data_IF_691349694429
#
_entry.id   IF_691349694429
#
_cell.length_a   1.000
_cell.length_b   1.000
_cell.length_c   1.000
_cell.angle_alpha   90.00
_cell.angle_beta   90.00
_cell.angle_gamma   90.00
#
_symmetry.space_group_name_H-M   'P 1'
#
loop_
_entity.id
_entity.type
_entity.pdbx_description
1 polymer ?
#
# COMPACT_ATOMS: atom_id res chain seq x y z
N UNK A 1 -47.98 16.02 -78.66
CA UNK A 1 -46.23 15.81 -78.92
C UNK A 1 -45.80 16.41 -77.53
N UNK A 2 -45.20 15.29 -76.68
CA UNK A 2 -43.68 14.75 -75.83
C UNK A 2 -43.77 14.12 -74.82
N UNK A 3 -43.18 13.19 -74.63
CA UNK A 3 -43.00 12.15 -73.37
C UNK A 3 -42.16 12.57 -72.30
N UNK A 4 -43.06 12.08 -71.46
CA UNK A 4 -41.76 11.25 -70.34
C UNK A 4 -42.56 10.94 -69.04
N UNK A 5 -42.28 9.09 -68.60
CA UNK A 5 -42.55 8.49 -68.27
C UNK A 5 -41.80 8.88 -66.65
N UNK A 6 -42.06 8.82 -65.58
CA UNK A 6 -41.65 8.78 -64.22
C UNK A 6 -41.80 7.90 -63.31
N UNK A 7 -41.84 6.88 -63.17
CA UNK A 7 -41.91 5.97 -61.96
C UNK A 7 -41.13 6.47 -60.87
N UNK A 8 -41.85 7.06 -60.36
CA UNK A 8 -41.86 7.22 -58.52
C UNK A 8 -42.03 6.23 -57.71
N UNK A 9 -40.71 5.07 -56.77
CA UNK A 9 -40.88 4.44 -55.75
C UNK A 9 -39.58 4.68 -55.32
N UNK A 10 -38.94 4.27 -54.29
CA UNK A 10 -40.01 4.36 -52.89
C UNK A 10 -38.69 4.98 -52.06
N UNK A 11 -37.92 5.62 -52.06
CA UNK A 11 -36.61 6.66 -51.64
C UNK A 11 -36.71 7.14 -50.24
N UNK A 12 -37.67 7.77 -49.94
CA UNK A 12 -38.78 8.36 -49.06
C UNK A 12 -39.04 7.80 -47.53
N UNK A 13 -38.75 6.51 -47.61
CA UNK A 13 -39.73 5.47 -46.53
C UNK A 13 -37.97 5.25 -45.48
N UNK A 14 -36.62 5.34 -46.16
CA UNK A 14 -35.65 4.78 -45.95
C UNK A 14 -34.54 5.90 -45.03
N UNK A 15 -35.08 7.27 -45.27
CA UNK A 15 -34.41 8.22 -44.28
C UNK A 15 -35.21 8.38 -42.84
N UNK A 16 -36.19 8.01 -42.78
CA UNK A 16 -36.87 8.45 -41.23
C UNK A 16 -36.77 7.91 -39.97
N UNK A 17 -35.96 6.55 -40.87
CA UNK A 17 -35.87 5.07 -39.62
C UNK A 17 -34.36 5.15 -39.08
N UNK A 18 -33.68 6.27 -39.70
CA UNK A 18 -31.96 6.09 -39.59
C UNK A 18 -31.96 7.31 -38.39
N UNK A 19 -32.44 8.12 -38.27
CA UNK A 19 -32.34 9.52 -37.22
C UNK A 19 -32.12 9.40 -36.02
N UNK A 20 -33.24 8.51 -35.75
CA UNK A 20 -34.31 8.26 -34.17
C UNK A 20 -32.86 7.22 -33.22
N UNK A 21 -31.99 6.54 -33.89
CA UNK A 21 -31.10 5.72 -33.19
C UNK A 21 -30.05 6.38 -32.54
N UNK A 22 -29.41 7.53 -33.00
CA UNK A 22 -28.34 8.09 -32.48
C UNK A 22 -28.58 9.44 -31.50
N UNK A 23 -29.92 9.67 -31.41
CA UNK A 23 -30.75 10.39 -30.32
C UNK A 23 -31.24 10.46 -28.92
N UNK A 24 -31.13 8.61 -29.24
CA UNK A 24 -31.17 7.83 -27.90
C UNK A 24 -30.28 7.66 -26.86
N UNK A 25 -28.72 6.92 -27.87
CA UNK A 25 -27.65 7.16 -26.98
C UNK A 25 -26.95 8.16 -26.22
N UNK A 26 -27.59 9.31 -26.17
CA UNK A 26 -27.42 10.68 -25.30
C UNK A 26 -27.98 10.35 -24.50
N UNK A 27 -29.05 9.27 -24.08
CA UNK A 27 -30.10 9.03 -22.94
C UNK A 27 -29.41 7.75 -22.15
N UNK A 28 -28.58 6.87 -22.43
CA UNK A 28 -28.04 5.24 -21.64
C UNK A 28 -28.12 5.96 -20.60
N UNK A 29 -27.53 7.00 -20.11
CA UNK A 29 -27.07 7.03 -18.73
C UNK A 29 -27.84 7.45 -17.56
N UNK A 30 -29.05 7.28 -18.18
CA UNK A 30 -30.32 7.70 -16.73
C UNK A 30 -31.38 6.82 -16.96
N UNK A 31 -31.46 5.86 -17.83
CA UNK A 31 -32.22 4.62 -17.27
C UNK A 31 -32.11 3.57 -16.90
N UNK A 32 -31.93 3.85 -15.40
CA UNK A 32 -31.90 2.44 -14.89
C UNK A 32 -33.39 2.21 -14.72
N UNK A 33 -33.55 0.87 -15.67
CA UNK A 33 -34.90 0.01 -15.51
C UNK A 33 -35.30 -0.51 -14.42
N UNK A 34 -34.24 -0.70 -13.34
CA UNK A 34 -34.48 -1.97 -12.16
C UNK A 34 -34.87 -1.16 -11.12
N UNK A 35 -34.39 0.54 -11.06
CA UNK A 35 -33.97 1.38 -9.98
C UNK A 35 -31.91 1.48 -9.88
N UNK A 36 -32.24 2.36 -8.96
CA UNK A 36 -30.70 2.85 -8.60
C UNK A 36 -30.41 2.60 -6.92
N UNK A 37 -29.59 1.86 -6.58
CA UNK A 37 -29.05 1.54 -4.92
C UNK A 37 -27.90 2.62 -5.11
N UNK A 38 -28.63 3.67 -4.39
CA UNK A 38 -27.43 5.06 -3.87
C UNK A 38 -26.67 4.75 -2.54
N UNK A 39 -25.70 4.83 -2.23
CA UNK A 39 -24.93 4.54 -1.05
C UNK A 39 -23.55 6.00 -1.00
N UNK A 40 -23.05 5.49 0.19
CA UNK A 40 -22.06 6.23 -0.07
C UNK A 40 -20.46 4.96 0.64
N UNK A 41 -19.54 5.16 0.14
CA UNK A 41 -18.43 4.22 0.34
C UNK A 41 -17.12 5.27 1.05
N UNK A 42 -16.33 5.12 1.51
CA UNK A 42 -14.94 5.40 2.05
C UNK A 42 -14.51 5.84 0.56
N UNK A 43 -13.33 6.82 0.36
CA UNK A 43 -12.99 7.14 -0.35
C UNK A 43 -11.31 6.87 -0.01
N UNK A 44 -10.60 5.40 0.14
CA UNK A 44 -9.26 5.78 0.70
C UNK A 44 -8.67 6.16 -0.26
N UNK A 45 -8.76 6.71 -1.41
CA UNK A 45 -7.53 7.06 -2.71
C UNK A 45 -7.54 8.68 -2.37
N UNK A 46 -8.33 9.24 -1.72
CA UNK A 46 -8.55 10.53 -1.54
C UNK A 46 -8.19 10.73 -0.13
N UNK A 47 -8.07 10.13 0.46
CA UNK A 47 -7.77 10.54 2.48
C UNK A 47 -6.38 11.19 2.32
N UNK A 48 -6.30 11.94 3.71
CA UNK A 48 -5.42 12.87 4.04
C UNK A 48 -5.36 12.59 5.47
N UNK A 49 -4.25 13.57 5.65
CA UNK A 49 -3.82 13.33 6.86
C UNK A 49 -3.82 15.12 7.07
N UNK A 50 -4.73 15.40 8.51
CA UNK A 50 -5.33 16.43 9.04
C UNK A 50 -4.43 16.33 10.73
N UNK A 51 -3.95 17.37 11.26
CA UNK A 51 -3.54 17.64 12.86
C UNK A 51 -5.76 17.81 13.64
N UNK A 52 -5.27 17.10 14.83
CA UNK A 52 -6.48 16.98 15.82
C UNK A 52 -6.13 18.28 16.66
N UNK A 53 -5.28 18.87 16.45
CA UNK A 53 -5.23 20.05 17.53
C UNK A 53 -6.31 21.14 16.91
N UNK A 54 -6.65 22.39 17.72
CA UNK A 54 -7.07 23.49 17.54
C UNK A 54 -6.24 24.64 16.77
N UNK A 55 -5.18 24.50 17.40
CA UNK A 55 -4.37 25.68 16.95
C UNK A 55 -2.96 24.71 16.95
N UNK A 56 -2.38 23.98 15.40
CA UNK A 56 -1.07 23.27 15.81
C UNK A 56 -0.14 23.94 15.57
N UNK A 57 1.31 23.90 16.09
CA UNK A 57 2.51 24.44 16.13
C UNK A 57 3.01 24.14 14.22
N UNK A 58 2.73 23.01 13.53
CA UNK A 58 3.00 22.89 12.50
C UNK A 58 2.24 22.85 11.55
N UNK A 59 2.59 23.14 10.32
CA UNK A 59 1.30 22.39 9.77
C UNK A 59 1.06 21.48 9.24
N UNK A 60 -0.16 20.81 8.51
CA UNK A 60 -0.02 18.99 7.81
C UNK A 60 0.81 18.97 7.07
N UNK A 61 1.36 19.38 6.11
CA UNK A 61 2.39 19.66 5.30
C UNK A 61 3.58 19.16 6.04
N UNK A 62 4.05 20.15 7.00
CA UNK A 62 5.19 19.87 7.45
C UNK A 62 5.26 18.81 8.52
N UNK A 63 4.16 18.83 9.41
CA UNK A 63 4.43 17.05 9.62
C UNK A 63 4.43 15.89 9.15
N UNK A 64 3.68 15.79 7.31
CA UNK A 64 3.87 14.98 6.32
C UNK A 64 5.08 14.76 5.87
N UNK A 65 5.63 16.01 5.71
CA UNK A 65 6.93 16.02 5.05
C UNK A 65 8.23 15.34 6.16
N UNK A 66 7.99 15.84 7.60
CA UNK A 66 9.04 14.98 8.60
C UNK A 66 9.12 13.84 8.89
N UNK A 67 7.48 13.38 9.09
CA UNK A 67 7.37 11.75 9.13
C UNK A 67 7.82 11.35 8.40
N UNK A 68 7.87 11.83 6.84
CA UNK A 68 8.26 11.12 5.58
C UNK A 68 9.51 10.36 5.70
N UNK A 69 10.02 12.08 5.79
CA UNK A 69 11.74 11.89 6.04
C UNK A 69 12.34 11.03 7.14
N UNK A 70 11.50 11.11 8.26
CA UNK A 70 11.39 10.38 9.05
C UNK A 70 11.71 8.55 9.33
N UNK A 71 11.07 8.25 8.90
CA UNK A 71 10.21 6.70 8.19
C UNK A 71 10.49 6.30 7.29
N UNK A 72 11.50 7.02 6.00
CA UNK A 72 12.79 7.03 5.25
C UNK A 72 14.20 6.67 5.46
N UNK A 73 14.23 7.62 6.64
CA UNK A 73 15.78 7.17 7.23
C UNK A 73 16.00 6.33 8.15
N UNK A 74 14.54 5.82 8.90
CA UNK A 74 14.91 4.78 9.83
C UNK A 74 14.47 3.77 9.10
N UNK A 75 13.88 3.08 7.55
CA UNK A 75 14.00 2.52 6.71
C UNK A 75 15.22 2.20 6.35
N UNK A 76 16.05 3.12 6.29
CA UNK A 76 17.54 3.19 5.51
C UNK A 76 18.32 2.26 6.35
N UNK A 77 18.46 3.09 8.06
CA UNK A 77 18.71 2.52 9.14
C UNK A 77 18.65 0.80 9.22
N UNK A 78 17.51 0.58 9.47
CA UNK A 78 17.33 -0.88 9.23
C UNK A 78 18.16 -1.61 8.18
N UNK A 79 17.79 -1.12 6.80
CA UNK A 79 18.22 -1.55 5.74
C UNK A 79 20.33 -1.69 5.97
N UNK A 80 20.79 -0.55 6.30
CA UNK A 80 22.13 -1.11 6.65
C UNK A 80 22.74 -1.81 7.98
N UNK A 81 22.10 -2.16 9.34
CA UNK A 81 21.89 -2.74 10.30
C UNK A 81 21.93 -4.48 9.79
N UNK A 82 21.13 -4.31 8.83
CA UNK A 82 20.91 -5.95 8.16
C UNK A 82 22.14 -6.00 7.22
N UNK A 83 22.60 -5.49 6.24
CA UNK A 83 23.85 -5.39 5.52
C UNK A 83 25.30 -5.65 5.88
N UNK A 84 25.18 -4.98 6.79
CA UNK A 84 26.12 -5.53 7.93
C UNK A 84 26.51 -6.59 8.48
N UNK A 85 25.41 -7.30 9.15
CA UNK A 85 24.74 -8.12 9.96
C UNK A 85 25.17 -9.87 8.85
N UNK A 86 24.79 -9.05 7.04
CA UNK A 86 24.95 -10.07 6.18
C UNK A 86 26.17 -10.16 5.56
N UNK A 87 26.90 -9.16 5.58
CA UNK A 87 28.61 -9.06 5.12
C UNK A 87 29.02 -9.31 6.37
N UNK A 88 29.03 -9.42 7.56
CA UNK A 88 30.15 -9.39 8.49
C UNK A 88 29.65 -10.59 9.07
N UNK A 89 28.27 -10.99 9.56
CA UNK A 89 27.72 -12.52 10.15
C UNK A 89 27.32 -11.41 11.88
N UNK A 90 27.46 -10.41 11.89
CA UNK A 90 27.60 -9.84 13.44
C UNK A 90 26.80 -8.47 13.16
N UNK A 91 25.94 -7.96 13.88
CA UNK A 91 26.16 -6.52 14.01
C UNK A 91 26.77 -5.98 15.02
N UNK A 92 27.14 -4.41 15.26
CA UNK A 92 28.42 -3.63 15.85
C UNK A 92 27.94 -2.27 16.08
N UNK A 93 27.99 -1.29 17.09
CA UNK A 93 27.82 0.16 17.42
C UNK A 93 26.58 0.21 17.59
N UNK A 94 26.39 1.31 16.97
CA UNK A 94 24.90 1.64 16.53
C UNK A 94 23.62 1.17 15.99
N UNK A 95 24.47 0.07 14.90
CA UNK A 95 23.24 -0.77 14.42
C UNK A 95 22.94 -1.85 15.56
N UNK A 96 23.96 -2.29 16.36
CA UNK A 96 23.19 -3.21 17.20
C UNK A 96 22.56 -2.51 18.29
N UNK A 97 22.53 -1.24 18.71
CA UNK A 97 21.62 -0.74 19.58
C UNK A 97 20.38 0.03 19.05
N UNK A 98 20.19 0.31 17.79
CA UNK A 98 19.03 -0.02 16.96
C UNK A 98 18.63 -0.84 16.72
N UNK A 99 19.29 -2.30 16.48
CA UNK A 99 18.02 -3.33 16.67
C UNK A 99 17.50 -3.77 17.75
N UNK A 100 18.47 -3.66 19.39
CA UNK A 100 17.74 -3.82 20.31
C UNK A 100 16.94 -2.89 20.72
N UNK A 101 16.88 -1.65 20.11
CA UNK A 101 15.28 -0.51 20.66
C UNK A 101 14.00 -1.40 19.45
N UNK A 102 14.69 -1.51 18.09
CA UNK A 102 13.45 -2.53 17.56
C UNK A 102 13.38 -3.04 18.13
N UNK A 103 13.42 -4.34 18.65
CA UNK A 103 12.99 -5.54 19.02
C UNK A 103 12.56 -5.55 20.55
N UNK A 104 12.37 -4.29 21.44
CA UNK A 104 12.36 -4.14 22.44
C UNK A 104 10.98 -3.17 22.01
N UNK A 105 10.62 -2.87 20.93
CA UNK A 105 9.36 -1.87 20.93
C UNK A 105 8.15 -2.99 20.36
N UNK A 106 7.16 -2.68 21.36
CA UNK A 106 5.99 -3.44 21.13
C UNK A 106 5.15 -3.46 20.42
N UNK A 107 5.00 -2.57 18.83
CA UNK A 107 4.66 -2.52 17.69
C UNK A 107 5.51 -2.92 16.76
N UNK A 108 6.73 -3.43 17.06
CA UNK A 108 6.81 -4.30 16.38
C UNK A 108 7.56 -6.10 16.90
N UNK A 109 7.23 -5.94 18.20
CA UNK A 109 6.87 -7.19 18.91
C UNK A 109 6.03 -7.90 18.37
N UNK A 110 5.16 -7.68 17.64
CA UNK A 110 3.85 -8.40 17.03
C UNK A 110 4.52 -9.17 15.85
N UNK A 111 5.58 -8.71 15.34
CA UNK A 111 5.85 -9.49 14.50
C UNK A 111 6.70 -11.54 15.03
N UNK A 112 5.56 -12.17 14.82
CA UNK A 112 5.40 -13.37 15.12
C UNK A 112 6.79 -13.85 14.33
N UNK A 113 8.00 -14.08 14.91
CA UNK A 113 8.31 -14.86 15.22
C UNK A 113 8.11 -16.16 14.19
N UNK A 114 8.43 -17.22 12.93
CA UNK A 114 7.68 -17.83 12.14
C UNK A 114 7.26 -19.13 12.99
N UNK A 115 7.66 -19.47 14.15
CA UNK A 115 6.97 -20.16 15.26
C UNK A 115 7.03 -19.36 16.66
N UNK A 116 6.21 -19.84 17.26
CA UNK A 116 6.06 -19.39 18.71
C UNK A 116 7.61 -20.09 19.64
N UNK A 117 8.15 -18.84 19.52
CA UNK A 117 9.82 -19.30 20.55
C UNK A 117 9.03 -19.86 22.17
N UNK A 118 9.45 -21.49 21.90
CA UNK A 118 9.68 -21.94 23.41
C UNK A 118 10.02 -21.05 24.35
N UNK A 119 9.14 -20.77 25.54
CA UNK A 119 9.08 -20.16 26.86
C UNK A 119 10.26 -19.83 27.48
N UNK A 120 11.29 -20.44 27.22
CA UNK A 120 12.95 -21.22 28.02
C UNK A 120 13.74 -20.50 27.27
N UNK A 121 14.20 -19.52 26.68
CA UNK A 121 15.36 -18.96 25.78
C UNK A 121 15.01 -17.19 26.13
N UNK A 122 14.88 -16.78 26.67
CA UNK A 122 15.58 -15.34 27.32
C UNK A 122 16.63 -14.46 26.82
N UNK A 123 17.52 -15.42 26.38
CA UNK A 123 19.33 -14.88 25.63
C UNK A 123 19.49 -15.26 24.03
N UNK A 124 18.30 -15.78 23.21
CA UNK A 124 18.73 -15.75 22.21
C UNK A 124 19.14 -13.81 21.43
N UNK A 125 20.73 -13.69 21.40
CA UNK A 125 21.01 -12.40 21.26
C UNK A 125 20.45 -11.78 20.12
N UNK A 126 20.55 -10.22 19.76
CA UNK A 126 19.64 -9.64 18.58
C UNK A 126 19.91 -9.85 17.38
N UNK A 127 21.29 -10.66 17.25
CA UNK A 127 21.54 -11.08 15.82
C UNK A 127 20.79 -11.99 15.62
N UNK A 128 20.67 -13.17 16.49
CA UNK A 128 19.78 -14.75 16.70
C UNK A 128 18.43 -14.13 16.06
N UNK A 129 17.87 -13.41 16.87
CA UNK A 129 16.42 -12.88 16.08
C UNK A 129 16.42 -12.50 14.75
N UNK A 130 17.34 -11.54 14.44
CA UNK A 130 17.35 -10.70 12.84
C UNK A 130 17.70 -12.21 11.96
N UNK A 131 18.33 -13.02 11.92
CA UNK A 131 18.90 -13.94 11.58
C UNK A 131 17.93 -15.21 10.56
N UNK A 132 17.19 -15.74 12.32
CA UNK A 132 15.78 -16.37 12.04
C UNK A 132 14.89 -16.65 10.78
N UNK A 133 14.80 -15.04 10.18
CA UNK A 133 13.95 -15.24 9.00
C UNK A 133 14.37 -15.89 8.29
N UNK A 134 15.74 -15.77 7.53
CA UNK A 134 16.63 -16.21 6.41
C UNK A 134 17.18 -17.95 6.57
N UNK A 135 17.71 -18.13 7.67
CA UNK A 135 17.99 -19.29 8.13
C UNK A 135 18.05 -19.62 9.07
N UNK A 136 17.43 -21.27 9.47
CA UNK A 136 16.58 -21.53 10.76
C UNK A 136 18.18 -21.78 11.48
N UNK A 137 19.20 -21.31 11.60
CA UNK A 137 20.47 -21.65 11.75
C UNK A 137 20.93 -20.26 12.62
N UNK A 138 21.38 -20.73 13.73
CA UNK A 138 22.38 -19.88 14.68
C UNK A 138 23.64 -19.57 14.16
N UNK A 139 24.03 -20.17 13.52
CA UNK A 139 25.88 -20.04 12.20
C UNK A 139 26.01 -18.87 11.89
N UNK A 140 26.70 -18.13 12.54
CA UNK A 140 26.66 -16.74 11.79
C UNK A 140 27.91 -16.96 10.34
N UNK A 141 28.48 -18.23 9.68
CA UNK A 141 28.75 -17.99 8.75
C UNK A 141 28.03 -18.60 7.44
N UNK A 142 27.20 -19.45 8.09
CA UNK A 142 26.42 -19.90 7.48
C UNK A 142 25.01 -18.92 6.70
N UNK A 143 24.76 -18.26 7.37
CA UNK A 143 23.88 -16.89 6.97
C UNK A 143 24.53 -16.36 6.66
N UNK A 144 25.88 -15.96 7.10
CA UNK A 144 26.46 -14.57 5.84
C UNK A 144 26.62 -15.31 4.35
N UNK A 145 26.96 -16.20 4.25
CA UNK A 145 27.02 -17.38 2.80
C UNK A 145 25.57 -17.18 2.22
N UNK A 146 24.47 -17.40 2.72
CA UNK A 146 23.05 -17.51 2.14
C UNK A 146 22.57 -15.79 1.78
N UNK A 147 23.27 -15.09 3.14
CA UNK A 147 22.61 -13.66 2.72
C UNK A 147 23.21 -12.93 2.14
N UNK A 148 24.62 -13.21 2.12
CA UNK A 148 25.34 -12.26 1.14
C UNK A 148 25.24 -12.82 -0.47
N UNK A 149 24.70 -14.39 -0.67
CA UNK A 149 24.36 -14.30 -2.18
C UNK A 149 23.44 -13.45 -2.40
N UNK A 150 22.24 -13.53 -1.46
CA UNK A 150 20.52 -13.13 -1.83
C UNK A 150 20.86 -11.52 -2.09
N UNK A 151 22.13 -11.14 -1.22
CA UNK A 151 22.40 -9.43 -1.07
C UNK A 151 22.84 -8.95 -2.90
N UNK A 152 23.76 -9.86 -3.26
CA UNK A 152 24.63 -9.51 -4.47
C UNK A 152 23.91 -10.10 -5.83
N UNK A 153 22.56 -10.74 -5.71
CA UNK A 153 22.19 -11.52 -6.74
C UNK A 153 20.75 -10.59 -6.75
N UNK A 154 19.93 -9.55 -6.12
CA UNK A 154 18.96 -9.14 -5.80
C UNK A 154 19.29 -7.94 -5.49
N UNK A 155 19.82 -7.06 -5.94
CA UNK A 155 19.99 -5.40 -5.16
C UNK A 155 18.89 -4.82 -5.62
N UNK A 156 17.25 -4.78 -6.26
CA UNK A 156 16.36 -3.90 -6.28
C UNK A 156 15.28 -4.88 -5.32
N UNK A 157 15.58 -5.99 -4.56
CA UNK A 157 14.81 -6.70 -3.48
C UNK A 157 15.37 -6.40 -2.21
N UNK A 158 16.43 -5.33 -2.18
CA UNK A 158 16.91 -5.15 -1.01
C UNK A 158 16.11 -4.13 0.16
N UNK A 159 14.87 -3.90 -0.60
CA UNK A 159 14.24 -2.98 0.60
C UNK A 159 12.63 -3.95 0.69
N UNK A 160 11.76 -4.23 -0.31
CA UNK A 160 10.60 -5.17 -0.11
C UNK A 160 11.08 -6.53 0.44
N UNK A 161 11.91 -7.06 0.23
CA UNK A 161 11.93 -8.40 0.49
C UNK A 161 12.98 -8.76 1.77
N UNK A 162 13.40 -7.50 2.36
CA UNK A 162 14.19 -8.14 3.09
C UNK A 162 14.08 -8.50 4.68
N UNK A 163 13.90 -9.64 4.96
CA UNK A 163 13.80 -10.86 5.62
C UNK A 163 12.74 -11.11 6.98
N UNK A 164 11.65 -11.51 6.38
CA UNK A 164 10.83 -12.27 7.35
C UNK A 164 10.40 -11.49 8.33
N UNK A 165 10.67 -10.33 8.55
CA UNK A 165 10.64 -9.70 9.27
C UNK A 165 9.21 -8.97 8.46
N UNK A 166 8.14 -8.20 8.46
CA UNK A 166 7.15 -8.00 7.06
C UNK A 166 7.89 -6.27 7.43
N UNK A 167 8.53 -6.14 6.98
CA UNK A 167 9.30 -5.08 6.55
C UNK A 167 8.80 -3.89 5.86
N UNK A 168 7.97 -4.79 5.05
CA UNK A 168 7.20 -3.71 4.34
C UNK A 168 5.79 -2.63 4.83
N UNK A 169 5.69 -3.12 5.78
CA UNK A 169 4.98 -2.28 7.03
C UNK A 169 5.52 -1.28 8.18
N UNK A 170 7.13 -1.76 8.04
CA UNK A 170 7.91 -0.95 9.43
C UNK A 170 7.95 0.34 8.98
N UNK A 171 8.49 0.77 7.66
CA UNK A 171 8.23 2.50 7.37
C UNK A 171 6.60 2.95 7.91
N UNK A 172 5.50 2.16 7.11
CA UNK A 172 4.43 2.23 7.58
C UNK A 172 4.14 2.40 9.18
N UNK A 173 4.85 1.92 9.84
CA UNK A 173 4.46 1.65 11.26
C UNK A 173 5.40 3.23 11.27
N UNK A 174 6.05 3.15 11.04
CA UNK A 174 6.94 4.48 11.96
C UNK A 174 6.61 5.47 11.27
N UNK A 175 5.65 5.79 9.88
CA UNK A 175 5.57 6.55 9.59
C UNK A 175 4.45 7.35 10.42
N UNK A 176 3.10 6.05 10.89
CA UNK A 176 1.66 6.40 11.48
C UNK A 176 2.47 6.85 12.93
N UNK A 177 2.88 6.38 13.34
CA UNK A 177 3.75 6.23 15.28
C UNK A 177 4.10 8.12 15.06
N UNK A 178 4.68 8.44 14.01
CA UNK A 178 5.31 10.01 13.77
C UNK A 178 3.80 10.90 13.83
N UNK A 179 2.89 10.43 12.78
CA UNK A 179 1.90 10.82 12.34
C UNK A 179 0.99 11.15 14.29
N UNK A 180 0.79 9.88 14.76
CA UNK A 180 -0.24 9.98 16.08
C UNK A 180 0.38 10.84 17.28
N UNK A 181 2.74 10.83 17.04
CA UNK A 181 2.83 11.64 18.12
C UNK A 181 2.40 13.14 17.36
N UNK A 182 2.31 13.38 16.19
CA UNK A 182 2.15 14.79 15.94
C UNK A 182 0.03 15.24 16.07
N UNK A 183 -0.12 14.34 16.89
CA UNK A 183 -1.74 14.51 16.34
C UNK A 183 -2.22 14.94 15.45
N UNK A 184 -2.47 13.86 14.28
CA UNK A 184 -2.40 13.56 12.77
C UNK A 184 -3.73 12.81 12.87
N UNK A 185 -4.66 12.56 12.38
CA UNK A 185 -5.61 11.55 11.98
C UNK A 185 -5.62 11.83 10.36
N UNK A 186 -5.85 10.19 9.87
CA UNK A 186 -5.85 10.23 8.83
C UNK A 186 -7.59 10.69 8.19
N UNK A 187 -7.96 11.44 7.64
CA UNK A 187 -9.42 11.50 7.49
C UNK A 187 -9.75 10.70 6.45
N UNK A 188 -10.84 9.65 5.63
CA UNK A 188 -10.94 8.68 4.74
C UNK A 188 -12.39 9.97 4.16
N UNK A 189 -12.35 10.52 3.63
CA UNK A 189 -13.50 11.38 2.83
C UNK A 189 -14.71 10.06 2.49
N UNK A 190 -16.15 10.49 2.18
CA UNK A 190 -17.04 9.25 1.83
C UNK A 190 -17.22 10.21 0.22
N UNK A 191 -17.14 8.85 -0.46
CA UNK A 191 -17.26 9.23 -2.37
C UNK A 191 -19.20 8.49 -2.31
N UNK A 192 -20.05 9.50 -3.17
CA UNK A 192 -21.06 8.74 -3.55
C UNK A 192 -21.14 8.06 -4.98
N UNK A 193 -22.06 7.02 -4.59
CA UNK A 193 -22.37 5.94 -5.87
C UNK A 193 -23.85 5.64 -6.21
N UNK A 194 -23.65 5.51 -7.26
CA UNK A 194 -25.37 5.58 -7.56
C UNK A 194 -24.99 4.03 -8.82
N UNK A 195 -25.48 3.15 -8.84
CA UNK A 195 -25.24 2.09 -9.39
C UNK A 195 -26.63 1.32 -9.95
N UNK A 196 -27.13 1.47 -10.76
CA UNK A 196 -28.44 0.83 -11.48
C UNK A 196 -28.72 -0.73 -11.49
N UNK A 197 -29.40 -1.04 -10.56
CA UNK A 197 -29.95 -2.05 -10.48
C UNK A 197 -30.11 -3.18 -11.52
N UNK A 198 -29.60 -4.74 -11.66
CA UNK A 198 -29.71 -5.52 -12.04
C UNK A 198 -30.47 -6.84 -11.52
N UNK A 199 -31.39 -6.99 -13.01
CA UNK A 199 -32.34 -8.38 -12.25
C UNK A 199 -31.35 -9.61 -12.08
N UNK A 200 -31.33 -10.01 -10.54
CA UNK A 200 -30.45 -11.10 -10.11
C UNK A 200 -31.78 -12.15 -10.25
N UNK A 201 -31.74 -13.38 -11.48
CA UNK A 201 -31.86 -14.87 -11.49
C UNK A 201 -31.74 -15.94 -10.74
#
# INVERSE_FOLDING_TARGET
MNKSSLKAFPLLRVLTLTCVPMLLLGCASALCPFGTTEGTVPDFKNSYWRSTEKKPAKTNEQVLEECTHTADAEEQRLSQAYLQLCKTGHITGENQRFAQKLLGNPLFSGSKTAKAVPQHQSDESVEAQLRWPVTYSDNPKYFKEICGYYVEKNAAERSSTMLGLQVGRYKEQVFKQCMAENHMALIVPNTEFSKCDMISW
#
